data_IF_904311661165
#
_entry.id   IF_904311661165
#
_cell.length_a   1.000
_cell.length_b   1.000
_cell.length_c   1.000
_cell.angle_alpha   90.00
_cell.angle_beta   90.00
_cell.angle_gamma   90.00
#
_symmetry.space_group_name_H-M   'P 1'
#
loop_
_entity.id
_entity.type
_entity.pdbx_description
1 polymer ?
#
# COMPACT_ATOMS: atom_id res chain seq x y z
N UNK A 1 -33.03 -3.54 -5.67
CA UNK A 1 -31.82 -4.15 -5.07
C UNK A 1 -31.50 -3.71 -3.89
N UNK A 2 -30.62 -4.14 -3.02
CA UNK A 2 -30.89 -3.76 -1.52
C UNK A 2 -30.38 -2.37 -1.36
N UNK A 3 -30.18 -1.40 -0.52
CA UNK A 3 -30.32 -0.39 -0.12
C UNK A 3 -28.55 0.15 -0.40
N UNK A 4 -28.15 0.90 -1.22
CA UNK A 4 -26.78 1.30 -1.54
C UNK A 4 -25.81 0.29 -2.58
N UNK A 5 -26.39 -0.60 -2.98
CA UNK A 5 -25.82 -1.03 -4.11
C UNK A 5 -25.66 -0.39 -5.02
N UNK A 6 -24.55 -0.17 -5.90
CA UNK A 6 -24.28 0.15 -7.26
C UNK A 6 -24.42 -1.27 -8.59
N UNK A 7 -24.86 -0.79 -9.94
CA UNK A 7 -24.87 -1.50 -10.52
C UNK A 7 -23.49 -0.90 -11.75
N UNK A 8 -22.86 -2.09 -11.88
CA UNK A 8 -21.98 -1.99 -13.01
C UNK A 8 -21.71 -3.34 -14.11
N UNK A 9 -21.14 -2.66 -14.93
CA UNK A 9 -21.22 -4.12 -16.47
C UNK A 9 -20.26 -5.49 -15.91
N UNK A 10 -19.95 -5.45 -14.98
CA UNK A 10 -18.79 -6.65 -14.49
C UNK A 10 -19.75 -6.95 -12.94
N UNK A 11 -20.17 -6.89 -12.72
CA UNK A 11 -21.36 -7.01 -11.35
C UNK A 11 -21.99 -5.57 -10.75
N UNK A 12 -22.68 -5.82 -9.41
CA UNK A 12 -22.94 -5.05 -8.27
C UNK A 12 -22.13 -4.86 -7.16
N UNK A 13 -21.71 -4.00 -6.69
CA UNK A 13 -20.72 -3.78 -5.54
C UNK A 13 -21.65 -2.70 -4.38
N UNK A 14 -21.47 -2.67 -3.14
CA UNK A 14 -21.91 -1.97 -2.32
C UNK A 14 -20.43 -1.51 -1.81
N UNK A 15 -20.73 -0.08 -1.53
CA UNK A 15 -19.58 0.40 -1.31
C UNK A 15 -19.09 0.13 0.55
N UNK A 16 -18.50 -0.25 1.16
CA UNK A 16 -18.26 -0.48 2.48
C UNK A 16 -17.16 0.52 2.82
N UNK A 17 -17.29 1.03 4.50
CA UNK A 17 -16.45 1.58 4.58
C UNK A 17 -15.48 0.35 5.43
N UNK A 18 -13.87 0.93 5.61
CA UNK A 18 -13.14 -0.05 6.25
C UNK A 18 -13.53 -0.40 7.86
N UNK A 19 -13.23 -1.56 8.03
CA UNK A 19 -13.49 -1.69 9.73
C UNK A 19 -12.41 -1.13 10.26
N UNK A 20 -12.36 -0.82 11.69
CA UNK A 20 -11.76 -0.37 13.20
C UNK A 20 -11.19 -1.47 13.69
N UNK A 21 -10.90 -2.86 13.12
CA UNK A 21 -10.73 -3.90 13.47
C UNK A 21 -9.52 -4.10 12.41
N UNK A 22 -8.18 -4.57 12.54
CA UNK A 22 -7.53 -4.45 11.59
C UNK A 22 -6.49 -5.91 11.66
N UNK A 23 -6.72 -7.28 10.85
CA UNK A 23 -6.05 -8.45 11.65
C UNK A 23 -4.95 -8.61 10.34
N UNK A 24 -4.87 -7.67 9.21
CA UNK A 24 -4.09 -8.07 7.89
C UNK A 24 -2.47 -7.01 8.19
N UNK A 25 -2.45 -6.79 9.76
CA UNK A 25 -1.15 -5.89 10.19
C UNK A 25 0.28 -6.98 10.55
N UNK A 26 1.11 -7.34 10.41
CA UNK A 26 2.24 -7.97 11.15
C UNK A 26 3.28 -6.74 11.25
N UNK A 27 4.00 -7.32 12.75
CA UNK A 27 5.45 -6.73 12.83
C UNK A 27 6.34 -7.03 11.99
N UNK A 28 7.39 -6.28 11.31
CA UNK A 28 8.56 -6.33 11.14
C UNK A 28 9.07 -7.53 11.31
N UNK A 29 10.11 -8.53 11.07
CA UNK A 29 10.32 -9.24 10.70
C UNK A 29 11.80 -9.62 10.06
N UNK A 30 12.47 -10.49 10.19
CA UNK A 30 14.12 -10.22 9.70
C UNK A 30 14.23 -10.38 7.98
N UNK A 31 13.47 -11.15 7.77
CA UNK A 31 13.11 -11.24 5.96
C UNK A 31 12.29 -10.02 5.24
N UNK A 32 11.92 -9.06 6.13
CA UNK A 32 11.06 -8.17 5.55
C UNK A 32 11.86 -7.46 5.24
N UNK A 33 11.89 -6.49 3.82
CA UNK A 33 12.54 -5.03 3.26
C UNK A 33 12.74 -4.08 4.42
N UNK A 34 11.10 -3.88 5.03
CA UNK A 34 11.31 -2.84 6.13
C UNK A 34 12.01 -2.95 7.26
N UNK A 35 12.19 -4.40 7.46
CA UNK A 35 12.78 -4.73 8.75
C UNK A 35 13.93 -3.63 9.28
N UNK A 36 14.40 -3.16 10.20
CA UNK A 36 15.50 -2.46 10.96
C UNK A 36 15.58 -3.56 12.17
N UNK A 37 16.48 -2.88 13.04
CA UNK A 37 17.74 -3.56 14.55
C UNK A 37 16.54 -2.14 15.70
N UNK A 38 15.69 -1.85 15.30
CA UNK A 38 14.73 -0.90 16.45
C UNK A 38 13.62 -2.01 16.58
N UNK A 39 13.28 -2.09 18.23
CA UNK A 39 12.79 -3.48 18.78
C UNK A 39 11.20 -3.36 18.93
N UNK A 40 10.83 -1.89 18.57
CA UNK A 40 9.21 -1.97 18.44
C UNK A 40 8.77 -1.23 17.11
N UNK A 41 9.72 -1.46 16.13
CA UNK A 41 9.45 -0.61 14.94
C UNK A 41 7.69 -1.19 14.51
N UNK A 42 7.19 0.25 14.46
CA UNK A 42 6.00 0.13 13.66
C UNK A 42 5.78 -0.33 12.41
N UNK A 43 4.92 -1.27 11.80
CA UNK A 43 4.78 -1.69 9.91
C UNK A 43 4.20 -0.83 9.07
N UNK A 44 5.05 -0.44 8.16
CA UNK A 44 4.61 0.96 7.09
C UNK A 44 3.03 0.89 6.77
N UNK A 45 2.73 -0.91 6.32
CA UNK A 45 1.18 -0.79 6.00
C UNK A 45 0.35 -0.14 6.86
N UNK A 46 0.71 -0.57 8.15
CA UNK A 46 -0.24 0.28 9.37
C UNK A 46 -0.53 2.00 9.36
N UNK A 47 0.71 2.57 9.06
CA UNK A 47 1.07 4.14 9.19
C UNK A 47 0.17 4.65 7.89
N UNK A 48 0.53 4.11 7.05
CA UNK A 48 -0.21 3.87 5.40
C UNK A 48 -1.76 4.01 5.79
N UNK A 49 -2.35 3.19 6.34
CA UNK A 49 -3.51 3.14 6.50
C UNK A 49 -4.29 4.22 7.24
N UNK A 50 -3.39 4.97 8.26
CA UNK A 50 -3.94 6.11 9.15
C UNK A 50 -3.57 7.33 8.30
N UNK A 51 -2.29 7.52 7.58
CA UNK A 51 -2.12 8.31 6.92
C UNK A 51 -3.12 9.03 5.41
N UNK A 52 -3.65 7.86 4.69
CA UNK A 52 -4.26 7.95 3.87
C UNK A 52 -6.14 8.44 4.28
N UNK A 53 -5.82 7.82 4.89
CA UNK A 53 -7.56 7.74 5.94
C UNK A 53 -7.75 9.42 6.25
N UNK A 54 -6.27 9.90 7.20
CA UNK A 54 -6.45 11.63 7.52
C UNK A 54 -5.60 12.51 6.90
N UNK A 55 -4.99 12.47 6.15
CA UNK A 55 -4.30 13.73 4.95
C UNK A 55 -4.40 13.41 3.63
N UNK A 56 -3.88 14.61 3.06
CA UNK A 56 -4.16 14.67 1.32
C UNK A 56 -2.67 14.77 1.00
N UNK A 57 -2.19 14.66 0.06
CA UNK A 57 -0.83 15.02 -0.52
C UNK A 57 -0.64 16.14 -0.02
N UNK A 58 1.21 16.26 0.03
CA UNK A 58 1.66 17.59 0.61
C UNK A 58 1.39 18.04 1.91
N UNK A 59 0.50 17.53 2.88
CA UNK A 59 -0.18 17.70 3.84
C UNK A 59 1.39 17.28 4.99
N UNK A 60 1.53 18.15 6.09
CA UNK A 60 2.58 17.49 6.68
C UNK A 60 2.06 16.77 7.98
N UNK A 61 2.43 15.48 8.30
CA UNK A 61 2.82 14.04 8.99
C UNK A 61 4.06 14.49 10.37
N UNK A 62 3.28 14.59 11.27
CA UNK A 62 4.20 15.32 12.45
C UNK A 62 4.21 13.75 13.68
N UNK A 63 5.42 13.50 13.82
CA UNK A 63 5.28 12.29 14.69
C UNK A 63 6.47 12.80 16.07
N UNK A 64 6.56 12.66 17.67
CA UNK A 64 7.08 13.33 18.59
C UNK A 64 8.18 12.09 18.66
N UNK A 65 7.66 10.96 18.52
CA UNK A 65 8.52 9.82 18.71
C UNK A 65 8.77 9.21 17.79
N UNK A 66 9.31 9.16 16.97
CA UNK A 66 9.89 8.95 15.39
C UNK A 66 10.59 7.33 15.54
N UNK A 67 11.27 7.13 16.43
CA UNK A 67 11.89 5.66 16.97
C UNK A 67 12.55 5.71 15.45
N UNK A 68 12.60 4.39 14.46
CA UNK A 68 12.77 4.02 13.50
C UNK A 68 12.54 4.70 12.00
N UNK A 69 11.39 6.28 12.42
CA UNK A 69 11.05 5.93 11.19
C UNK A 69 10.11 6.17 10.48
N UNK A 70 9.20 5.03 10.44
CA UNK A 70 7.88 4.57 9.56
C UNK A 70 6.93 5.62 9.89
N UNK A 71 6.14 6.30 10.41
CA UNK A 71 5.85 7.82 9.91
C UNK A 71 6.23 8.09 8.97
N UNK A 72 7.85 8.89 8.77
CA UNK A 72 8.27 9.61 7.99
C UNK A 72 8.32 9.19 6.98
N UNK A 73 9.06 8.37 7.18
CA UNK A 73 9.02 7.10 5.47
C UNK A 73 8.11 6.85 4.71
N UNK A 74 7.03 6.61 5.56
CA UNK A 74 5.57 6.32 4.71
C UNK A 74 5.06 7.67 4.37
N UNK A 75 4.89 8.56 5.68
CA UNK A 75 4.89 10.11 4.60
C UNK A 75 5.03 10.45 3.37
N UNK A 76 6.97 10.30 3.27
CA UNK A 76 7.33 10.28 2.25
C UNK A 76 6.89 9.80 0.99
N UNK A 77 6.67 8.51 1.29
CA UNK A 77 6.84 7.52 -0.31
C UNK A 77 4.86 7.90 -0.38
N UNK A 78 4.38 8.43 0.16
CA UNK A 78 2.80 8.71 0.17
C UNK A 78 2.76 10.34 -0.65
N UNK A 79 3.86 11.02 -0.97
CA UNK A 79 3.44 12.27 -1.44
C UNK A 79 3.22 13.38 -0.63
N UNK A 80 3.64 13.17 1.42
CA UNK A 80 3.44 14.06 2.52
C UNK A 80 4.29 14.64 2.86
N UNK A 81 4.45 15.75 3.08
CA UNK A 81 5.55 16.38 4.43
C UNK A 81 5.74 15.33 5.33
N UNK A 82 6.84 15.94 6.42
CA UNK A 82 7.23 15.16 7.79
C UNK A 82 8.35 16.00 8.43
N UNK A 83 7.61 16.21 9.80
CA UNK A 83 8.61 16.08 11.18
C UNK A 83 8.60 15.51 11.96
N UNK A 84 9.49 14.93 12.46
CA UNK A 84 9.43 14.00 13.57
C UNK A 84 10.55 13.97 14.27
N UNK A 85 10.46 13.90 15.64
CA UNK A 85 11.32 14.14 16.94
C UNK A 85 11.86 12.56 17.50
N UNK A 86 13.17 12.17 17.90
CA UNK A 86 13.60 11.26 18.24
C UNK A 86 14.64 11.49 19.20
N UNK A 87 14.93 11.02 20.74
CA UNK A 87 15.50 11.15 21.19
C UNK A 87 16.87 10.24 21.04
N UNK A 88 17.06 9.46 20.54
CA UNK A 88 18.20 8.16 20.71
C UNK A 88 18.73 8.28 19.28
N UNK A 89 20.13 8.66 19.16
CA UNK A 89 21.13 8.81 18.02
C UNK A 89 20.95 8.05 17.49
N UNK A 90 20.73 6.63 17.75
CA UNK A 90 21.12 5.73 16.80
C UNK A 90 19.70 5.51 16.34
N UNK A 91 18.38 5.88 16.79
CA UNK A 91 17.22 5.83 16.07
C UNK A 91 16.88 6.28 15.08
N UNK A 92 17.54 7.82 15.41
CA UNK A 92 17.75 9.10 14.29
C UNK A 92 18.50 8.58 13.08
N UNK A 93 19.45 7.71 13.49
CA UNK A 93 20.15 7.18 12.10
C UNK A 93 19.41 5.97 11.75
N UNK A 94 19.05 5.56 12.00
CA UNK A 94 17.97 4.43 11.29
C UNK A 94 16.83 5.17 10.22
N UNK A 95 16.75 5.95 10.64
CA UNK A 95 15.03 6.64 10.82
C UNK A 95 15.80 7.48 8.95
N UNK A 96 17.43 8.60 9.26
CA UNK A 96 17.68 8.45 7.77
C UNK A 96 17.73 7.63 6.87
N UNK A 97 18.35 6.54 7.47
CA UNK A 97 19.04 5.81 6.05
C UNK A 97 17.49 5.02 5.59
N UNK A 98 16.41 5.13 6.24
CA UNK A 98 15.41 4.19 5.64
C UNK A 98 15.08 5.30 4.41
N UNK A 99 14.90 6.78 5.06
CA UNK A 99 14.31 8.02 3.87
C UNK A 99 15.21 8.27 3.18
N UNK A 100 16.69 7.85 3.06
CA UNK A 100 17.51 7.89 2.21
C UNK A 100 16.71 7.11 1.03
N UNK A 101 16.73 5.80 1.34
CA UNK A 101 16.26 4.60 0.63
C UNK A 101 15.01 4.55 0.03
N UNK A 102 13.88 5.11 0.25
CA UNK A 102 12.75 5.56 -0.75
C UNK A 102 13.32 6.50 -1.73
N UNK A 103 14.30 7.18 -2.03
CA UNK A 103 14.28 7.28 -3.13
C UNK A 103 14.67 6.25 -4.28
N UNK A 104 15.04 4.95 -3.78
CA UNK A 104 15.04 3.60 -4.46
C UNK A 104 13.82 3.25 -4.61
N UNK A 105 13.75 2.66 -3.91
CA UNK A 105 11.59 2.05 -3.62
C UNK A 105 10.97 3.02 -2.78
N UNK A 106 9.48 3.17 -3.28
CA UNK A 106 9.05 3.77 -2.71
C UNK A 106 7.64 2.88 -2.60
N UNK A 107 7.76 1.63 -2.91
CA UNK A 107 6.74 0.89 -2.41
C UNK A 107 6.26 0.50 -1.17
N UNK A 108 5.33 0.22 -0.74
CA UNK A 108 4.52 -0.19 0.99
C UNK A 108 4.16 -1.12 0.73
N UNK A 109 4.09 -2.76 1.24
CA UNK A 109 4.17 -3.73 1.37
C UNK A 109 2.28 -4.24 1.50
N UNK A 110 2.23 -4.51 0.47
CA UNK A 110 0.57 -4.90 0.12
C UNK A 110 -0.37 -4.08 0.54
N UNK A 111 0.18 -2.57 -0.43
CA UNK A 111 0.03 -1.17 -0.76
C UNK A 111 0.04 -1.14 -2.36
N UNK A 112 -0.78 -1.44 -3.05
CA UNK A 112 -1.12 -0.55 -4.49
C UNK A 112 -2.05 -0.36 -5.47
N UNK A 113 -2.10 0.44 -6.45
CA UNK A 113 -2.80 1.09 -6.93
C UNK A 113 -4.45 1.49 -6.31
N UNK A 114 -3.43 2.14 -5.69
CA UNK A 114 -4.56 2.57 -4.24
C UNK A 114 -5.60 1.77 -3.23
N UNK A 115 -5.32 0.22 -3.24
CA UNK A 115 -6.17 -0.57 -2.72
C UNK A 115 -5.01 -1.14 -1.66
N UNK A 116 -5.26 -1.61 -0.80
CA UNK A 116 -4.95 -2.63 0.51
C UNK A 116 -4.73 -4.15 -0.14
N UNK A 117 -3.68 -4.35 -0.54
CA UNK A 117 -3.80 -6.37 -0.36
C UNK A 117 -3.34 -7.27 0.48
N UNK A 118 -3.67 -8.48 0.52
CA UNK A 118 -2.97 -9.29 1.47
C UNK A 118 -1.85 -9.44 1.31
N UNK A 119 -1.23 -9.66 1.77
CA UNK A 119 0.46 -10.28 2.28
C UNK A 119 0.36 -11.51 0.69
N UNK A 120 1.96 -11.22 0.14
CA UNK A 120 1.91 -12.10 -0.68
C UNK A 120 1.19 -12.78 -1.85
N UNK A 121 0.05 -11.62 -1.79
CA UNK A 121 -1.02 -11.99 -3.13
C UNK A 121 -0.37 -11.41 -4.51
N UNK A 122 0.71 -10.41 -4.39
CA UNK A 122 1.20 -10.11 -5.62
C UNK A 122 1.20 -10.86 -6.59
N UNK A 123 2.01 -11.72 -6.25
CA UNK A 123 2.19 -12.50 -7.76
C UNK A 123 1.27 -12.82 -8.31
N UNK A 124 0.37 -13.26 -7.13
CA UNK A 124 -0.85 -14.32 -7.69
C UNK A 124 -1.89 -13.48 -8.55
N UNK A 125 -1.92 -12.02 -7.86
CA UNK A 125 -2.55 -10.86 -8.94
C UNK A 125 -1.91 -10.80 -10.08
N UNK A 126 -0.66 -10.22 -10.41
CA UNK A 126 -0.04 -10.19 -11.42
C UNK A 126 -0.46 -11.14 -12.52
N UNK A 127 -0.15 -12.73 -12.12
CA UNK A 127 -0.90 -13.97 -12.88
C UNK A 127 -2.17 -13.78 -13.34
N UNK A 128 -3.07 -13.60 -12.13
CA UNK A 128 -4.71 -12.84 -12.57
C UNK A 128 -4.99 -12.16 -13.93
N UNK A 129 -3.99 -10.58 -13.81
CA UNK A 129 -4.48 -9.79 -14.33
C UNK A 129 -3.77 -9.93 -16.12
N UNK A 130 -2.82 -10.71 -15.72
CA UNK A 130 -2.03 -11.07 -17.14
C UNK A 130 -3.12 -12.31 -17.84
N UNK A 131 -3.40 -13.11 -16.83
CA UNK A 131 -4.27 -14.23 -17.48
C UNK A 131 -5.94 -13.43 -17.69
N UNK A 132 -6.28 -12.53 -17.25
CA UNK A 132 -7.32 -11.52 -17.81
C UNK A 132 -7.00 -11.37 -18.57
N UNK A 133 -5.90 -10.30 -19.15
CA UNK A 133 -5.49 -9.66 -20.02
C UNK A 133 -5.14 -10.27 -21.80
N UNK A 134 -4.74 -11.68 -21.64
CA UNK A 134 -4.61 -12.73 -22.32
C UNK A 134 -5.95 -13.26 -23.21
N UNK A 135 -7.08 -13.38 -22.16
CA UNK A 135 -7.73 -13.78 -22.23
C UNK A 135 -9.21 -12.84 -23.25
N UNK A 136 -8.96 -11.72 -22.90
CA UNK A 136 -10.08 -10.30 -23.76
C UNK A 136 -9.38 -10.62 -25.10
N UNK A 137 -7.42 -10.81 -25.18
CA UNK A 137 -6.90 -10.67 -26.47
C UNK A 137 -7.70 -11.25 -27.42
N UNK A 138 -6.96 -12.95 -26.89
CA UNK A 138 -8.15 -13.63 -27.65
C UNK A 138 -9.54 -14.09 -28.01
N UNK A 139 -10.44 -13.20 -27.25
CA UNK A 139 -12.00 -12.66 -27.79
C UNK A 139 -11.75 -12.30 -28.66
N UNK A 140 -11.12 -10.90 -28.86
CA UNK A 140 -11.39 -9.76 -29.44
C UNK A 140 -10.76 -10.13 -30.84
N UNK A 141 -9.82 -11.38 -30.86
CA UNK A 141 -9.20 -11.88 -32.75
C UNK A 141 -10.07 -12.63 -32.85
N UNK A 142 -10.68 -13.81 -31.97
CA UNK A 142 -12.08 -14.71 -32.27
C UNK A 142 -13.09 -13.77 -32.93
N UNK A 143 -13.51 -12.95 -32.21
CA UNK A 143 -14.80 -12.00 -32.81
C UNK A 143 -14.61 -11.13 -34.20
N UNK A 144 -12.73 -10.67 -34.36
CA UNK A 144 -12.46 -10.00 -35.20
C UNK A 144 -12.59 -10.93 -36.93
N UNK A 145 -12.33 -11.72 -36.35
CA UNK A 145 -12.57 -13.36 -37.63
C UNK A 145 -13.54 -13.39 -37.71
N UNK A 146 -14.55 -13.42 -37.20
CA UNK A 146 -16.12 -13.94 -37.02
C UNK A 146 -16.93 -12.64 -37.98
N UNK A 147 -16.24 -11.49 -38.15
CA UNK A 147 -16.73 -10.25 -38.51
C UNK A 147 -16.04 -9.93 -40.16
N UNK A 148 -15.24 -10.51 -40.29
CA UNK A 148 -14.20 -10.36 -41.80
C UNK A 148 -14.68 -11.48 -43.27
N UNK A 149 -15.71 -12.40 -42.45
CA UNK A 149 -16.25 -13.21 -43.57
C UNK A 149 -17.38 -13.63 -43.74
#
# INVERSE_FOLDING_TARGET
TPKDWEKHEHGNFRMTHPSNVWTDITIPFWSMAENTDHPTQKPEKLLAKIILASSNEGDLVFDPFLGSGTTAVVAKKLGRKYCGVEIDEYYCCLAEKRLADTKKDISIQGYSDGVFWERNTLQEQVRLYSKNNSAKKDQNLAEADLFSG
#
